data_IF_075808516605
#
_entry.id   IF_075808516605
#
_cell.length_a   1.000
_cell.length_b   1.000
_cell.length_c   1.000
_cell.angle_alpha   90.00
_cell.angle_beta   90.00
_cell.angle_gamma   90.00
#
_symmetry.space_group_name_H-M   'P 1'
#
loop_
_entity.id
_entity.type
_entity.pdbx_description
1 polymer ?
#
# COMPACT_ATOMS: atom_id res chain seq x y z
N UNK A 1 -28.80 37.29 -7.52
CA UNK A 1 -28.28 36.12 -7.06
C UNK A 1 -27.51 34.71 -7.20
N UNK A 2 -28.48 34.55 -8.46
CA UNK A 2 -27.99 33.12 -8.75
C UNK A 2 -26.46 32.87 -9.75
N UNK A 3 -26.14 34.45 -10.32
CA UNK A 3 -24.93 34.18 -10.80
C UNK A 3 -23.95 33.73 -10.24
N UNK A 4 -23.39 34.03 -8.85
CA UNK A 4 -22.45 34.19 -8.68
C UNK A 4 -22.17 32.42 -7.69
N UNK A 5 -23.41 31.78 -7.61
CA UNK A 5 -23.34 30.21 -7.48
C UNK A 5 -22.58 29.18 -8.73
N UNK A 6 -22.88 29.91 -9.74
CA UNK A 6 -22.25 28.80 -11.02
C UNK A 6 -20.68 29.12 -11.15
N UNK A 7 -20.64 30.47 -10.44
CA UNK A 7 -19.06 30.93 -11.52
C UNK A 7 -18.27 30.22 -9.63
N UNK A 8 -18.39 29.89 -8.36
CA UNK A 8 -17.90 28.94 -7.66
C UNK A 8 -17.70 27.33 -7.56
N UNK A 9 -18.86 27.16 -8.26
CA UNK A 9 -18.32 25.28 -8.77
C UNK A 9 -17.93 25.33 -9.77
N UNK A 10 -18.18 26.11 -11.00
CA UNK A 10 -16.82 26.33 -12.09
C UNK A 10 -15.60 25.97 -11.58
N UNK A 11 -14.89 27.26 -10.98
CA UNK A 11 -13.65 27.03 -10.58
C UNK A 11 -13.40 26.11 -9.35
N UNK A 12 -14.29 25.36 -8.63
CA UNK A 12 -13.67 24.52 -7.81
C UNK A 12 -13.32 23.19 -8.74
N UNK A 13 -14.46 23.20 -9.83
CA UNK A 13 -14.28 21.69 -10.74
C UNK A 13 -13.02 21.90 -11.13
N UNK A 14 -12.65 23.37 -11.82
CA UNK A 14 -11.61 23.41 -12.76
C UNK A 14 -9.65 23.20 -11.57
N UNK A 15 -10.35 23.66 -10.69
CA UNK A 15 -9.06 23.57 -10.03
C UNK A 15 -8.97 22.03 -9.39
N UNK A 16 -9.72 21.24 -9.02
CA UNK A 16 -9.84 19.79 -8.92
C UNK A 16 -8.91 19.31 -9.91
N UNK A 17 -9.26 19.32 -11.49
CA UNK A 17 -8.99 19.16 -12.31
C UNK A 17 -7.39 18.98 -12.58
N UNK A 18 -6.93 20.20 -12.31
CA UNK A 18 -5.45 21.11 -13.02
C UNK A 18 -4.71 20.06 -11.14
N UNK A 19 -5.22 19.43 -10.12
CA UNK A 19 -4.19 19.35 -9.14
C UNK A 19 -4.03 17.95 -9.32
N UNK A 20 -5.43 16.96 -9.77
CA UNK A 20 -5.32 15.59 -10.26
C UNK A 20 -4.47 15.44 -11.49
N UNK A 21 -4.34 16.78 -12.38
CA UNK A 21 -3.41 16.28 -13.73
C UNK A 21 -1.51 16.75 -12.90
N UNK A 22 -1.51 17.10 -12.14
CA UNK A 22 -0.06 17.69 -11.16
C UNK A 22 0.02 16.40 -10.26
N UNK A 23 -0.37 15.85 -9.20
CA UNK A 23 -0.09 14.80 -9.01
C UNK A 23 0.29 13.46 -10.21
N UNK A 24 -0.61 13.37 -10.96
CA UNK A 24 -0.60 12.20 -12.11
C UNK A 24 1.23 12.18 -12.56
N UNK A 25 1.42 13.48 -12.84
CA UNK A 25 2.97 13.96 -13.80
C UNK A 25 3.92 13.78 -12.92
N UNK A 26 3.67 13.99 -11.40
CA UNK A 26 4.65 13.50 -10.66
C UNK A 26 4.62 12.26 -10.03
N UNK A 27 3.47 11.41 -10.18
CA UNK A 27 3.52 10.07 -9.99
C UNK A 27 3.81 9.54 -10.96
N UNK A 28 4.21 9.81 -12.34
CA UNK A 28 4.90 9.26 -13.68
C UNK A 28 6.01 9.74 -13.35
N UNK A 29 7.02 11.05 -13.36
CA UNK A 29 8.36 10.71 -12.85
C UNK A 29 9.28 9.74 -11.92
N UNK A 30 8.05 10.03 -10.70
CA UNK A 30 8.58 8.86 -9.67
C UNK A 30 8.44 7.55 -9.92
N UNK A 31 7.71 7.26 -10.54
CA UNK A 31 7.02 5.83 -11.33
C UNK A 31 8.39 5.05 -12.52
N UNK A 32 9.08 5.86 -13.06
CA UNK A 32 9.78 5.61 -14.15
C UNK A 32 11.20 6.30 -13.79
N UNK A 33 11.98 7.07 -12.21
CA UNK A 33 12.78 7.76 -11.93
C UNK A 33 13.75 6.82 -12.02
N UNK A 34 15.35 7.02 -12.39
CA UNK A 34 16.41 6.48 -12.45
C UNK A 34 17.11 5.79 -11.29
N UNK A 35 16.01 6.11 -10.19
CA UNK A 35 16.36 5.86 -9.02
C UNK A 35 16.06 4.33 -8.67
N UNK A 36 15.26 4.14 -9.20
CA UNK A 36 14.19 2.65 -9.31
C UNK A 36 15.08 1.89 -10.33
N UNK A 37 15.15 0.54 -9.93
CA UNK A 37 15.68 -0.73 -10.97
C UNK A 37 14.59 -0.98 -11.99
N UNK A 38 15.23 -1.07 -13.58
CA UNK A 38 14.84 -1.92 -13.82
C UNK A 38 13.31 -2.52 -13.92
N UNK A 39 13.55 -3.89 -12.76
CA UNK A 39 12.80 -4.96 -12.47
C UNK A 39 11.85 -4.31 -11.72
N UNK A 40 11.50 -3.38 -10.85
CA UNK A 40 10.74 -2.67 -10.07
C UNK A 40 9.85 -1.69 -11.22
N UNK A 41 10.39 -1.34 -12.18
CA UNK A 41 9.87 -0.30 -13.14
C UNK A 41 8.80 -1.26 -13.86
N UNK A 42 10.02 -2.33 -14.19
CA UNK A 42 8.86 -3.45 -15.23
C UNK A 42 7.86 -3.89 -14.62
N UNK A 43 7.47 -3.59 -13.38
CA UNK A 43 6.18 -4.44 -12.39
C UNK A 43 5.36 -2.99 -12.63
N UNK A 44 5.39 -2.04 -12.63
CA UNK A 44 4.23 -0.86 -12.98
C UNK A 44 2.94 -1.48 -13.63
N UNK A 45 3.36 -2.58 -14.66
CA UNK A 45 1.99 -3.08 -15.78
C UNK A 45 1.40 -3.83 -14.66
N UNK A 46 1.87 -4.48 -13.49
CA UNK A 46 0.94 -5.33 -12.85
C UNK A 46 0.41 -4.73 -11.04
N UNK A 47 1.30 -3.22 -11.14
CA UNK A 47 0.77 -2.60 -9.77
C UNK A 47 0.30 -1.26 -9.87
N UNK A 48 0.24 -1.00 -11.24
CA UNK A 48 -0.39 0.55 -11.63
C UNK A 48 -0.21 1.89 -10.95
N UNK A 49 0.83 1.87 -10.26
CA UNK A 49 1.20 2.73 -9.14
C UNK A 49 0.82 4.24 -9.16
N UNK A 50 0.44 4.38 -10.58
CA UNK A 50 -0.20 6.06 -10.90
C UNK A 50 -1.60 5.54 -10.31
N UNK A 51 -1.90 4.95 -10.95
CA UNK A 51 -3.75 4.98 -10.98
C UNK A 51 -4.04 4.44 -9.19
N UNK A 52 -3.39 3.82 -8.77
CA UNK A 52 -3.38 3.14 -7.33
C UNK A 52 -3.77 4.20 -6.58
N UNK A 53 -2.57 5.16 -6.68
CA UNK A 53 -2.02 6.23 -5.72
C UNK A 53 -3.21 7.71 -5.78
N UNK A 54 -3.29 7.82 -7.33
CA UNK A 54 -4.51 8.52 -7.65
C UNK A 54 -5.85 8.10 -7.34
N UNK A 55 -6.42 6.78 -6.91
CA UNK A 55 -7.61 6.30 -6.30
C UNK A 55 -7.45 7.01 -4.80
N UNK A 56 -6.49 6.33 -4.26
CA UNK A 56 -6.43 6.91 -3.10
C UNK A 56 -6.46 7.96 -2.42
N UNK A 57 -6.27 9.12 -3.41
CA UNK A 57 -6.29 10.33 -3.38
C UNK A 57 -5.29 10.85 -2.77
N UNK A 58 -4.44 10.08 -3.27
CA UNK A 58 -2.45 10.89 -2.76
C UNK A 58 -2.24 12.56 -3.00
N UNK A 59 -2.07 13.58 -2.41
CA UNK A 59 -1.60 14.40 -3.01
C UNK A 59 -0.20 14.93 -2.14
N UNK A 60 0.97 15.63 -2.92
CA UNK A 60 2.23 15.84 -2.64
C UNK A 60 2.56 16.84 -1.34
N UNK A 61 1.38 17.48 -1.06
CA UNK A 61 1.55 18.12 0.38
C UNK A 61 0.80 17.09 1.59
N UNK A 62 0.91 15.59 1.60
CA UNK A 62 0.41 15.01 2.33
C UNK A 62 1.26 14.48 3.45
N UNK A 63 0.70 14.29 4.40
CA UNK A 63 1.36 13.28 5.54
C UNK A 63 0.89 11.89 5.28
N UNK A 64 1.87 10.89 5.07
CA UNK A 64 1.46 9.67 4.30
C UNK A 64 2.25 8.59 5.15
N UNK A 65 1.63 7.41 5.90
CA UNK A 65 2.26 6.30 6.48
C UNK A 65 2.28 5.10 5.41
N UNK A 66 3.33 4.87 4.69
CA UNK A 66 3.23 3.60 4.24
C UNK A 66 3.55 2.09 5.60
N UNK A 67 2.66 1.56 5.47
CA UNK A 67 2.69 0.19 6.47
C UNK A 67 3.68 -1.25 5.74
N UNK A 68 4.92 -1.20 6.52
CA UNK A 68 4.99 -2.78 5.73
C UNK A 68 6.02 -2.30 5.04
N UNK A 69 7.26 -1.21 4.00
CA UNK A 69 7.41 -1.27 3.33
C UNK A 69 8.26 -2.47 2.29
N UNK A 70 8.97 -3.37 3.51
CA UNK A 70 9.74 -4.36 3.52
C UNK A 70 10.70 -3.93 3.35
N UNK A 71 11.74 -4.98 2.79
CA UNK A 71 13.43 -4.46 2.39
C UNK A 71 13.84 -3.96 1.27
N UNK A 72 12.43 -4.20 0.62
CA UNK A 72 12.70 -3.90 -1.10
C UNK A 72 11.92 -2.02 -0.61
N UNK A 73 11.24 -1.67 -0.46
CA UNK A 73 10.44 -0.19 -0.57
C UNK A 73 9.61 -0.04 -2.04
N UNK A 74 9.06 -1.23 -2.57
CA UNK A 74 8.49 -0.62 -4.04
C UNK A 74 7.77 0.47 -3.99
N UNK A 75 6.40 0.65 -3.01
CA UNK A 75 6.08 2.11 -2.62
C UNK A 75 7.04 3.36 -2.62
N UNK A 76 7.44 3.04 -1.99
CA UNK A 76 8.89 3.88 -0.86
C UNK A 76 9.36 4.86 -2.24
N UNK A 77 10.00 4.33 -3.21
CA UNK A 77 10.40 4.40 -4.42
C UNK A 77 9.62 5.72 -4.88
N UNK A 78 8.51 5.50 -5.12
CA UNK A 78 7.55 6.32 -5.69
C UNK A 78 7.09 7.66 -4.47
N UNK A 79 6.81 7.00 -3.61
CA UNK A 79 6.52 8.13 -2.65
C UNK A 79 7.22 9.23 -1.94
N UNK A 80 8.49 8.46 -1.88
CA UNK A 80 9.51 9.52 -1.13
C UNK A 80 10.27 11.05 -2.05
N UNK A 81 9.98 10.49 -3.68
CA UNK A 81 10.28 11.42 -4.36
C UNK A 81 8.99 12.57 -4.51
N UNK A 82 7.76 12.08 -4.67
CA UNK A 82 6.27 12.69 -4.68
C UNK A 82 6.21 13.51 -3.39
N UNK A 83 6.46 13.31 -1.93
CA UNK A 83 5.81 13.84 -0.77
C UNK A 83 7.30 14.86 -0.26
N UNK A 84 8.53 14.69 -1.26
CA UNK A 84 9.52 15.28 -0.56
C UNK A 84 9.92 16.74 -0.21
N UNK A 85 8.95 17.87 -1.10
CA UNK A 85 8.98 18.99 -0.84
C UNK A 85 7.98 19.61 -0.08
N UNK A 86 6.88 19.02 -0.27
CA UNK A 86 5.95 19.62 0.59
C UNK A 86 4.87 18.35 1.75
N UNK A 87 5.72 17.46 1.19
CA UNK A 87 4.80 16.42 2.45
C UNK A 87 5.60 16.03 3.24
N UNK A 88 5.24 14.71 4.00
CA UNK A 88 6.29 13.78 5.37
C UNK A 88 6.09 12.26 4.47
N UNK A 89 6.56 11.40 4.84
CA UNK A 89 6.60 10.01 4.43
C UNK A 89 7.03 9.52 5.71
N UNK A 90 5.96 8.84 6.59
CA UNK A 90 6.92 7.70 7.64
C UNK A 90 6.95 6.58 6.83
N UNK A 91 7.89 5.39 6.98
CA UNK A 91 7.72 4.67 6.47
C UNK A 91 7.83 3.70 7.76
N UNK A 92 6.81 2.94 8.18
CA UNK A 92 6.21 2.13 9.00
C UNK A 92 6.63 0.55 8.93
N UNK A 93 8.12 0.39 8.96
CA UNK A 93 8.71 -1.02 8.87
C UNK A 93 8.78 -2.01 10.18
N UNK A 94 9.22 -3.05 9.62
CA UNK A 94 9.43 -4.03 10.85
C UNK A 94 10.51 -3.33 11.36
N UNK A 95 10.06 -4.36 12.83
CA UNK A 95 10.40 -4.12 14.06
C UNK A 95 11.86 -4.48 13.81
N UNK A 96 13.08 -4.37 13.69
CA UNK A 96 14.25 -5.12 13.75
C UNK A 96 15.09 -5.60 14.43
N UNK A 97 14.28 -5.79 15.79
CA UNK A 97 14.85 -6.14 17.29
C UNK A 97 13.96 -7.02 17.74
N UNK A 98 12.80 -8.20 17.18
CA UNK A 98 12.23 -8.65 17.85
C UNK A 98 12.95 -10.28 17.64
N UNK A 99 14.01 -10.36 17.50
CA UNK A 99 15.04 -11.77 16.98
C UNK A 99 14.26 -12.38 15.78
N UNK A 100 13.66 -12.38 15.11
CA UNK A 100 13.10 -13.10 14.30
C UNK A 100 14.01 -12.80 12.56
N UNK A 101 14.71 -13.58 12.32
CA UNK A 101 15.42 -13.00 11.38
C UNK A 101 15.05 -12.32 9.86
N UNK A 102 13.54 -12.62 9.70
CA UNK A 102 12.94 -12.10 8.43
C UNK A 102 13.13 -10.87 8.43
N UNK A 103 12.27 -10.67 9.51
CA UNK A 103 12.28 -8.86 10.04
C UNK A 103 13.19 -8.31 9.99
N UNK A 104 14.43 -8.78 10.52
CA UNK A 104 15.62 -7.75 10.98
C UNK A 104 15.78 -7.80 9.66
N UNK A 105 16.25 -8.76 8.36
CA UNK A 105 16.91 -8.69 7.14
C UNK A 105 16.14 -7.71 6.77
N UNK A 106 14.55 -7.69 7.31
CA UNK A 106 14.00 -6.59 6.22
C UNK A 106 13.89 -5.37 6.27
N UNK A 107 14.20 -5.11 7.75
CA UNK A 107 14.37 -3.68 8.54
C UNK A 107 15.99 -3.05 7.83
N UNK A 108 16.79 -4.22 7.88
CA UNK A 108 18.09 -3.81 7.52
C UNK A 108 18.84 -3.49 6.70
N UNK A 109 17.65 -4.14 5.17
CA UNK A 109 17.85 -3.59 3.57
C UNK A 109 16.88 -3.11 3.61
N UNK A 110 16.19 -2.28 3.82
CA UNK A 110 15.32 -0.90 3.59
C UNK A 110 16.12 0.24 4.18
N UNK A 111 16.57 0.00 5.75
CA UNK A 111 17.26 1.28 6.13
C UNK A 111 18.65 1.41 5.29
N UNK A 112 19.06 0.38 4.52
CA UNK A 112 20.52 0.24 4.10
C UNK A 112 19.97 0.99 2.39
N UNK A 113 18.72 0.60 1.94
CA UNK A 113 18.02 1.05 0.77
C UNK A 113 18.43 3.20 0.59
N UNK A 114 17.74 2.92 1.73
CA UNK A 114 17.36 4.55 1.75
C UNK A 114 18.40 5.67 2.34
N UNK A 115 19.52 4.51 2.99
CA UNK A 115 21.17 5.20 3.17
C UNK A 115 21.71 5.41 1.52
N UNK A 116 21.57 4.62 0.87
CA UNK A 116 23.01 4.11 -0.27
C UNK A 116 22.09 5.74 -1.46
N UNK A 117 20.73 6.04 -1.51
CA UNK A 117 20.31 7.02 -2.11
C UNK A 117 19.77 8.40 -1.10
N UNK A 118 20.28 9.06 -0.11
CA UNK A 118 19.99 10.08 0.18
C UNK A 118 19.43 11.33 -0.51
N UNK A 119 20.09 11.43 -1.69
CA UNK A 119 18.94 12.42 -2.51
C UNK A 119 17.59 12.56 -2.91
N UNK A 120 17.57 11.04 -2.78
CA UNK A 120 15.60 10.58 -3.24
C UNK A 120 14.96 10.15 -1.09
N UNK A 121 15.58 10.01 -0.49
CA UNK A 121 15.56 9.41 0.65
C UNK A 121 15.47 9.81 2.16
N UNK A 122 15.99 11.03 1.93
CA UNK A 122 16.97 11.44 3.27
C UNK A 122 15.74 12.13 4.06
N UNK A 123 14.29 12.21 4.02
CA UNK A 123 13.19 12.99 4.43
C UNK A 123 12.49 12.02 4.76
N UNK A 124 12.49 10.68 4.31
CA UNK A 124 11.95 9.36 4.99
C UNK A 124 12.04 8.96 6.56
N UNK A 125 10.94 8.90 7.61
CA UNK A 125 11.33 8.77 8.39
C UNK A 125 10.75 7.49 8.89
N UNK A 126 12.20 6.47 9.29
CA UNK A 126 11.71 5.37 9.24
C UNK A 126 10.98 4.83 11.26
N UNK A 127 9.92 4.55 10.69
CA UNK A 127 9.60 3.90 11.98
C UNK A 127 9.03 2.47 12.31
N UNK A 128 8.58 1.98 13.23
CA UNK A 128 8.05 0.60 12.91
C UNK A 128 6.40 0.27 13.60
N UNK A 129 6.04 -0.35 12.95
CA UNK A 129 4.60 -1.06 13.23
C UNK A 129 4.65 -2.56 13.41
N UNK A 130 4.79 -2.70 14.70
CA UNK A 130 4.72 -4.43 14.93
C UNK A 130 4.00 -4.46 16.38
N UNK A 131 3.22 -4.52 16.28
CA UNK A 131 2.37 -4.92 17.99
C UNK A 131 2.56 -6.61 18.31
N UNK A 132 3.04 -6.70 19.83
CA UNK A 132 2.87 -5.46 21.02
C UNK A 132 3.57 -4.35 20.65
N UNK A 133 4.90 -4.58 20.18
CA UNK A 133 6.17 -4.25 20.47
C UNK A 133 6.51 -2.83 19.96
N UNK A 134 5.97 -2.47 19.22
CA UNK A 134 5.38 -1.24 18.15
C UNK A 134 4.37 -1.17 17.76
N UNK A 135 3.81 0.05 18.11
CA UNK A 135 2.19 0.39 17.74
C UNK A 135 2.14 1.70 17.50
N UNK A 136 3.03 2.42 17.18
CA UNK A 136 2.49 4.06 16.81
C UNK A 136 3.60 4.40 15.76
N UNK A 137 3.35 3.94 14.93
CA UNK A 137 3.64 4.38 13.31
C UNK A 137 4.19 5.59 13.23
N UNK A 138 3.27 6.24 13.38
CA UNK A 138 3.74 7.99 13.67
C UNK A 138 2.64 8.98 14.59
N UNK A 139 2.49 10.11 14.29
CA UNK A 139 2.07 10.69 15.61
C UNK A 139 0.95 10.84 15.68
N UNK A 140 -0.30 10.58 16.71
CA UNK A 140 -2.06 10.36 16.93
C UNK A 140 -2.54 11.21 15.59
N UNK A 141 -3.09 11.23 15.35
CA UNK A 141 -4.30 11.79 14.11
C UNK A 141 -3.46 12.90 13.68
N UNK A 142 -2.26 12.06 12.95
CA UNK A 142 -1.01 13.03 12.11
C UNK A 142 -1.61 12.66 10.60
N UNK A 143 -1.42 11.47 9.97
CA UNK A 143 -1.75 11.19 8.76
C UNK A 143 -2.71 11.68 7.89
N UNK A 144 -2.54 11.87 6.85
CA UNK A 144 -3.96 12.14 6.01
C UNK A 144 -4.11 10.87 5.13
N UNK A 145 -3.25 10.03 4.86
CA UNK A 145 -3.20 8.87 3.97
C UNK A 145 -2.53 7.98 4.69
N UNK A 146 -3.18 6.69 4.96
CA UNK A 146 -2.52 5.37 5.14
C UNK A 146 -2.57 3.98 4.21
N UNK A 147 -0.76 3.70 3.75
CA UNK A 147 -1.21 2.64 2.69
C UNK A 147 -0.66 1.00 3.23
N UNK A 148 -0.92 0.34 2.75
CA UNK A 148 -0.83 -0.72 2.76
C UNK A 148 -0.94 -1.78 1.32
N UNK A 149 0.06 -2.21 1.36
CA UNK A 149 0.43 -3.13 -0.19
C UNK A 149 0.35 -4.57 0.51
N UNK A 150 -0.34 -5.71 -0.10
CA UNK A 150 -0.14 -6.71 0.12
C UNK A 150 0.41 -7.45 1.53
N UNK A 151 0.42 -6.95 2.89
CA UNK A 151 0.56 -6.94 4.25
C UNK A 151 -0.80 -7.90 5.23
N UNK A 152 -1.83 -7.66 4.76
CA UNK A 152 -2.94 -8.14 5.81
C UNK A 152 -3.43 -9.57 6.29
N UNK A 153 -2.73 -10.53 4.91
CA UNK A 153 -2.74 -11.83 5.26
C UNK A 153 -1.58 -12.20 5.95
N UNK A 154 -0.74 -11.54 6.39
CA UNK A 154 0.59 -11.65 7.35
C UNK A 154 0.03 -11.16 8.56
N UNK A 155 -1.03 -10.24 8.79
CA UNK A 155 -1.26 -9.60 9.65
C UNK A 155 -2.31 -10.92 10.33
N UNK A 156 -3.26 -11.10 9.94
CA UNK A 156 -4.35 -12.48 9.89
C UNK A 156 -3.35 -13.59 10.32
N UNK A 157 -2.20 -14.01 9.29
CA UNK A 157 -1.59 -15.48 10.03
C UNK A 157 -0.82 -15.07 10.87
N UNK A 158 -0.22 -14.00 11.59
CA UNK A 158 0.38 -13.44 12.74
C UNK A 158 -0.91 -13.31 13.99
N UNK A 159 -2.14 -13.00 13.80
CA UNK A 159 -3.39 -12.76 14.68
C UNK A 159 -3.07 -11.74 15.07
N UNK A 160 -2.66 -10.87 14.21
CA UNK A 160 -2.30 -9.32 14.77
C UNK A 160 -2.92 -8.39 13.96
N UNK A 161 -3.84 -8.59 12.92
CA UNK A 161 -4.67 -7.81 12.44
C UNK A 161 -5.50 -7.00 13.19
N UNK A 162 -5.78 -7.51 14.27
CA UNK A 162 -6.61 -5.77 15.03
C UNK A 162 -6.35 -5.04 15.55
N UNK A 163 -5.39 -5.38 16.07
CA UNK A 163 -3.97 -4.06 16.62
C UNK A 163 -3.45 -3.64 15.70
N UNK A 164 -2.91 -4.03 14.62
CA UNK A 164 -2.48 -3.13 13.16
C UNK A 164 -3.30 -2.36 12.73
N UNK A 165 -4.81 -2.74 12.67
CA UNK A 165 -5.44 -1.90 12.18
C UNK A 165 -6.11 -1.21 13.36
N UNK A 166 -6.42 -1.10 14.68
CA UNK A 166 -6.33 -0.08 15.13
C UNK A 166 -4.84 1.14 15.00
N UNK A 167 -3.94 0.94 15.47
CA UNK A 167 -2.63 1.49 15.34
C UNK A 167 -3.13 2.22 14.49
N UNK A 168 -3.33 1.19 12.83
CA UNK A 168 -3.49 2.90 11.65
C UNK A 168 -4.79 3.77 12.03
N UNK A 169 -5.50 3.37 12.38
CA UNK A 169 -7.00 4.04 12.57
C UNK A 169 -6.38 4.95 13.57
N UNK A 170 -5.58 4.85 15.06
CA UNK A 170 -4.78 5.69 15.94
C UNK A 170 -4.65 7.42 15.33
N UNK A 171 -3.50 7.08 14.54
CA UNK A 171 -2.37 8.03 13.59
C UNK A 171 -3.35 8.66 12.61
N UNK A 172 -4.30 8.35 11.79
CA UNK A 172 -4.88 9.00 10.74
C UNK A 172 -6.17 10.00 11.81
N UNK A 173 -6.11 11.38 10.80
CA UNK A 173 -7.02 12.19 10.82
C UNK A 173 -8.30 12.26 10.43
N UNK A 174 -9.08 12.44 11.91
CA UNK A 174 -10.61 12.35 10.94
C UNK A 174 -10.68 13.07 9.84
N UNK A 175 -11.35 12.07 8.79
CA UNK A 175 -11.50 12.18 7.46
C UNK A 175 -10.33 11.74 6.76
N UNK A 176 -9.21 11.27 7.23
CA UNK A 176 -8.15 10.83 6.84
C UNK A 176 -8.58 9.17 6.09
N UNK A 177 -7.81 8.98 4.94
CA UNK A 177 -8.10 7.61 4.30
C UNK A 177 -6.92 6.53 4.57
N UNK A 178 -7.50 5.28 4.33
CA UNK A 178 -6.35 3.88 4.32
C UNK A 178 -6.67 4.02 3.13
N UNK A 179 -6.14 3.37 2.60
CA UNK A 179 -5.80 2.65 1.56
C UNK A 179 -5.23 1.30 1.15
N UNK A 180 -5.90 0.00 1.26
CA UNK A 180 -5.42 -0.96 1.03
C UNK A 180 -5.45 -1.64 -0.33
N UNK A 181 -4.26 -2.40 -0.78
CA UNK A 181 -3.97 -3.08 -1.90
C UNK A 181 -3.81 -4.59 -0.95
N UNK A 182 -4.98 -5.73 -1.13
CA UNK A 182 -4.52 -7.06 -0.88
C UNK A 182 -4.87 -8.07 -2.07
N UNK A 183 -4.21 -8.96 -1.91
CA UNK A 183 -4.10 -10.44 -2.55
C UNK A 183 -5.71 -10.75 -2.43
N UNK A 184 -6.77 -10.71 -3.47
CA UNK A 184 -7.98 -11.18 -3.24
C UNK A 184 -8.27 -12.56 -3.25
N UNK A 185 -9.06 -12.90 -2.29
CA UNK A 185 -9.29 -14.69 -2.27
C UNK A 185 -10.97 -14.65 -3.15
N UNK A 186 -11.24 -16.19 -3.54
CA UNK A 186 -12.55 -16.19 -3.46
C UNK A 186 -13.57 -16.08 -1.93
N UNK A 187 -14.91 -15.94 -2.52
CA UNK A 187 -15.49 -15.90 -0.80
C UNK A 187 -15.34 -16.53 -0.06
N UNK A 188 -14.98 -17.93 -0.72
CA UNK A 188 -15.25 -18.64 0.72
C UNK A 188 -13.35 -18.79 1.26
N UNK A 189 -12.95 -18.23 0.77
CA UNK A 189 -11.23 -18.05 1.09
C UNK A 189 -10.98 -16.93 2.51
N UNK A 190 -11.39 -17.68 3.76
CA UNK A 190 -11.34 -16.76 4.65
C UNK A 190 -10.50 -18.08 6.32
N UNK A 191 -10.07 -17.12 7.01
CA UNK A 191 -9.28 -17.49 7.98
C UNK A 191 -7.67 -17.65 7.67
N UNK A 192 -6.80 -18.09 8.72
CA UNK A 192 -5.73 -18.55 8.95
C UNK A 192 -4.88 -19.46 7.54
N UNK A 193 -5.71 -20.59 7.33
CA UNK A 193 -5.11 -21.45 6.05
C UNK A 193 -5.20 -20.51 4.71
N UNK A 194 -5.56 -19.60 4.46
CA UNK A 194 -5.95 -18.80 2.94
C UNK A 194 -5.03 -17.63 3.20
N UNK A 195 -4.72 -17.14 4.43
CA UNK A 195 -4.39 -15.96 4.83
C UNK A 195 -2.22 -16.78 4.76
N UNK A 196 -2.70 -18.15 4.98
CA UNK A 196 -0.87 -18.40 4.62
C UNK A 196 -0.54 -18.40 3.08
N UNK A 197 -1.84 -19.37 2.23
CA UNK A 197 -1.36 -18.72 1.36
C UNK A 197 -1.36 -17.62 0.24
N UNK A 198 -1.31 -16.03 0.93
CA UNK A 198 -1.71 -14.70 0.68
C UNK A 198 -2.83 -14.44 0.46
N UNK A 199 -4.18 -15.35 0.19
CA UNK A 199 -5.32 -14.96 -0.19
C UNK A 199 -6.30 -14.40 1.25
N UNK A 200 -7.08 -13.77 0.77
CA UNK A 200 -8.13 -13.44 1.97
C UNK A 200 -9.59 -12.92 0.91
N UNK A 201 -10.66 -13.50 1.41
CA UNK A 201 -11.69 -12.59 0.55
C UNK A 201 -12.36 -11.29 1.32
N UNK A 202 -12.68 -10.86 0.06
CA UNK A 202 -13.13 -8.91 -0.14
C UNK A 202 -13.69 -8.88 1.03
N UNK A 203 -14.84 -9.43 1.02
CA UNK A 203 -15.70 -8.77 2.45
C UNK A 203 -15.12 -9.34 3.45
N UNK A 204 -14.09 -10.44 3.86
CA UNK A 204 -13.82 -10.67 4.95
C UNK A 204 -13.12 -9.40 5.52
N UNK A 205 -11.46 -8.92 4.27
CA UNK A 205 -11.27 -7.64 4.55
C UNK A 205 -12.22 -6.60 4.37
N UNK A 206 -13.17 -6.22 4.35
CA UNK A 206 -13.73 -4.81 4.55
C UNK A 206 -15.08 -4.87 6.32
N UNK A 207 -14.86 -6.43 6.20
CA UNK A 207 -15.67 -6.81 7.96
C UNK A 207 -13.99 -5.97 8.93
N UNK A 208 -13.02 -6.74 9.14
CA UNK A 208 -11.98 -6.37 9.90
C UNK A 208 -11.97 -5.04 10.08
N UNK A 209 -11.55 -4.28 8.75
CA UNK A 209 -11.34 -2.75 8.29
C UNK A 209 -12.75 -2.28 8.91
N UNK A 210 -13.88 -2.35 8.83
CA UNK A 210 -14.78 -1.95 9.69
C UNK A 210 -15.02 -1.79 11.02
N UNK A 211 -14.42 -3.41 11.59
CA UNK A 211 -14.96 -3.73 12.69
C UNK A 211 -13.94 -2.23 13.64
N UNK A 212 -12.79 -2.21 13.34
CA UNK A 212 -11.90 -0.88 14.15
C UNK A 212 -12.63 0.30 13.54
N UNK A 213 -13.42 0.49 12.79
CA UNK A 213 -14.53 1.73 12.90
C UNK A 213 -14.13 2.68 11.61
N UNK A 214 -13.51 2.05 10.86
CA UNK A 214 -13.21 2.64 9.34
C UNK A 214 -15.09 2.23 8.98
N UNK A 215 -15.29 3.94 7.73
CA UNK A 215 -15.84 3.14 7.08
C UNK A 215 -15.43 2.77 5.75
N UNK A 216 -15.96 1.86 4.94
CA UNK A 216 -15.63 1.38 3.35
C UNK A 216 -16.77 2.43 2.54
N UNK A 217 -15.44 2.89 1.67
CA UNK A 217 -15.62 3.88 0.49
C UNK A 217 -15.88 3.50 -0.85
N UNK A 218 -15.00 3.01 -1.45
CA UNK A 218 -15.04 2.34 -2.17
C UNK A 218 -14.05 1.14 -2.80
N UNK A 219 -14.50 0.52 -3.61
CA UNK A 219 -13.37 -0.40 -4.28
C UNK A 219 -12.90 -0.71 -6.16
N UNK A 220 -11.80 -0.61 -6.61
CA UNK A 220 -11.38 -0.85 -7.47
C UNK A 220 -10.53 -1.70 -8.20
N UNK A 221 -11.08 -1.81 -9.46
CA UNK A 221 -10.26 -3.51 -10.62
C UNK A 221 -9.03 -2.87 -10.88
N UNK A 222 -8.22 -1.49 -10.19
CA UNK A 222 -7.02 -1.60 -11.13
C UNK A 222 -5.87 -1.81 -10.65
N UNK A 223 -5.88 -3.25 -9.70
CA UNK A 223 -5.06 -4.42 -9.48
C UNK A 223 -5.37 -5.54 -9.94
N UNK A 224 -6.90 -5.89 -10.68
CA UNK A 224 -7.52 -6.97 -11.09
C UNK A 224 -6.12 -8.05 -11.68
N UNK A 225 -6.43 -9.00 -11.73
CA UNK A 225 -5.67 -10.33 -12.69
C UNK A 225 -6.83 -11.40 -12.85
N UNK A 226 -7.61 -11.21 -13.69
CA UNK A 226 -8.55 -12.34 -13.88
C UNK A 226 -7.92 -13.85 -14.38
N UNK A 227 -6.51 -13.99 -14.60
CA UNK A 227 -6.02 -14.90 -15.04
C UNK A 227 -5.00 -15.68 -13.64
N UNK A 228 -5.49 -14.89 -12.77
CA UNK A 228 -5.18 -15.57 -11.18
C UNK A 228 -6.23 -16.84 -11.27
N UNK A 229 -6.32 -18.13 -11.18
CA UNK A 229 -7.04 -19.14 -10.80
C UNK A 229 -6.89 -19.12 -9.60
N UNK A 230 -6.34 -18.72 -8.62
CA UNK A 230 -6.18 -18.96 -7.29
C UNK A 230 -5.94 -20.69 -6.61
N UNK A 231 -5.83 -21.69 -7.49
CA UNK A 231 -5.67 -22.75 -6.94
C UNK A 231 -4.51 -23.53 -6.87
N UNK A 232 -3.31 -22.44 -6.69
CA UNK A 232 -2.06 -22.89 -6.75
C UNK A 232 -2.28 -23.75 -5.35
N UNK A 233 -0.78 -24.47 -4.80
CA UNK A 233 -0.44 -25.55 -3.91
C UNK A 233 0.34 -24.41 -2.98
N UNK A 234 1.03 -23.61 -3.41
CA UNK A 234 1.78 -22.32 -2.76
C UNK A 234 0.92 -20.77 -2.98
N UNK A 235 -0.10 -21.29 -3.29
CA UNK A 235 -0.76 -19.68 -3.63
C UNK A 235 -0.21 -18.77 -4.00
N UNK A 236 -0.39 -17.48 -3.52
CA UNK A 236 0.17 -16.28 -4.26
C UNK A 236 1.79 -16.49 -4.80
N UNK A 237 2.84 -17.30 -3.92
CA UNK A 237 4.00 -17.22 -3.92
C UNK A 237 4.48 -18.58 -4.96
N UNK A 238 3.26 -18.83 -5.78
CA UNK A 238 3.93 -19.47 -7.15
C UNK A 238 3.62 -19.08 -8.52
N UNK A 239 3.21 -17.30 -8.35
CA UNK A 239 3.02 -16.54 -9.26
C UNK A 239 4.33 -15.04 -9.07
N UNK A 240 4.84 -14.82 -10.32
CA UNK A 240 5.63 -13.81 -10.13
C UNK A 240 5.18 -12.49 -8.71
N UNK A 241 6.25 -12.11 -7.90
CA UNK A 241 7.79 -12.29 -8.38
C UNK A 241 8.30 -13.39 -7.82
N UNK A 242 7.87 -13.94 -6.86
CA UNK A 242 8.53 -15.16 -5.99
C UNK A 242 8.61 -16.27 -6.62
N UNK A 243 7.93 -16.42 -7.64
CA UNK A 243 8.24 -18.66 -8.30
C UNK A 243 8.89 -19.11 -7.61
N UNK A 244 8.00 -19.61 -5.89
CA UNK A 244 8.64 -20.85 -5.35
C UNK A 244 9.02 -21.82 -5.69
N UNK A 245 8.26 -21.97 -6.96
CA UNK A 245 8.40 -23.73 -7.30
C UNK A 245 10.11 -23.41 -8.17
N UNK A 246 10.72 -22.39 -8.24
CA UNK A 246 11.60 -22.22 -9.18
C UNK A 246 11.55 -22.31 -10.55
N UNK A 247 12.49 -23.31 -11.45
CA UNK A 247 11.88 -23.53 -12.98
C UNK A 247 10.70 -23.71 -13.19
N UNK A 248 9.93 -24.59 -12.20
CA UNK A 248 8.63 -26.00 -12.45
C UNK A 248 7.66 -24.67 -12.95
N UNK A 249 7.81 -25.09 -14.59
CA UNK A 249 6.58 -24.00 -14.89
C UNK A 249 6.28 -22.96 -14.96
N UNK A 250 7.30 -21.84 -14.95
CA UNK A 250 7.79 -20.90 -14.60
C UNK A 250 7.39 -19.79 -15.71
N UNK A 251 7.55 -21.01 -17.30
CA UNK A 251 6.65 -19.55 -18.32
C UNK A 251 5.35 -19.66 -18.19
N UNK A 252 4.71 -20.79 -17.40
CA UNK A 252 3.05 -21.16 -17.04
C UNK A 252 3.22 -19.77 -16.33
N UNK A 253 3.46 -19.56 -15.29
CA UNK A 253 3.60 -18.57 -13.73
C UNK A 253 3.66 -17.33 -14.47
N UNK A 254 4.48 -16.93 -15.14
CA UNK A 254 4.92 -15.49 -15.86
C UNK A 254 3.92 -15.29 -16.72
N UNK A 255 3.16 -15.78 -17.32
CA UNK A 255 1.97 -15.85 -18.41
C UNK A 255 1.02 -15.55 -17.58
N UNK A 256 0.16 -15.86 -16.35
CA UNK A 256 -0.27 -14.96 -15.76
C UNK A 256 0.06 -13.87 -14.74
N UNK A 257 0.84 -13.68 -14.23
CA UNK A 257 1.25 -12.46 -13.93
C UNK A 257 1.58 -12.56 -12.70
N UNK A 258 1.37 -10.97 -11.74
CA UNK A 258 1.21 -11.27 -10.50
C UNK A 258 -0.30 -11.31 -10.19
N UNK A 259 -0.19 -12.07 -9.22
CA UNK A 259 -1.40 -12.41 -8.25
C UNK A 259 -2.87 -11.06 -8.40
N UNK A 260 -3.96 -11.55 -8.58
CA UNK A 260 -5.35 -10.85 -8.46
C UNK A 260 -5.14 -9.83 -7.27
N UNK A 261 -5.79 -8.76 -7.05
CA UNK A 261 -5.71 -7.97 -6.10
C UNK A 261 -7.06 -6.97 -5.90
N UNK A 262 -7.42 -7.09 -4.80
CA UNK A 262 -8.60 -5.95 -4.17
C UNK A 262 -7.61 -4.43 -4.31
N UNK A 263 -7.88 -3.76 -4.61
CA UNK A 263 -7.83 -2.04 -4.24
C UNK A 263 -9.00 -1.36 -3.28
N UNK A 264 -9.16 -1.42 -2.17
CA UNK A 264 -10.26 -1.08 -1.23
C UNK A 264 -9.81 0.64 -0.66
N UNK A 265 -10.91 1.64 -0.47
CA UNK A 265 -10.59 2.65 0.03
C UNK A 265 -11.55 2.56 1.83
N UNK A 266 -10.83 2.97 2.33
CA UNK A 266 -11.73 3.66 3.61
C UNK A 266 -12.10 5.12 4.59
N UNK A 267 -12.36 4.95 4.98
CA UNK A 267 -11.97 6.56 6.10
C UNK A 267 -12.16 6.75 7.36
N UNK A 268 -11.31 7.39 8.13
CA UNK A 268 -11.70 7.43 9.17
C UNK A 268 -12.98 8.42 9.63
N UNK A 269 -13.98 7.92 10.67
CA UNK A 269 -14.68 9.11 10.62
C UNK A 269 -14.39 10.40 11.33
N UNK A 270 -14.89 11.10 10.37
CA UNK A 270 -14.53 12.88 10.88
C UNK A 270 -14.60 12.97 12.93
#
# INVERSE_FOLDING_TARGET
MRIFQVLIFSVSILSAHLAIADITAELGKAATGSHRSADNIGRNIWRHPIETLTFFGLKNNMTVVEIWPGGGGWYTEILAPVLREDGELYAANYDGSTGREYFERGAKLFKKKLSDNPDVYDRVAITALMPPSSIAPAPKSSADLVLSFRNLHNWVRGGIEGAMLEAIHEVLKPGGIFGLVAHRGTPDMVGIEWARKGYIAEAEVIRLVTAVGFTFVDSSEINANPNDTKNYADGVWTLPPSFRLGETDKAKYQSIGESDRMTLKFIKAP
#
